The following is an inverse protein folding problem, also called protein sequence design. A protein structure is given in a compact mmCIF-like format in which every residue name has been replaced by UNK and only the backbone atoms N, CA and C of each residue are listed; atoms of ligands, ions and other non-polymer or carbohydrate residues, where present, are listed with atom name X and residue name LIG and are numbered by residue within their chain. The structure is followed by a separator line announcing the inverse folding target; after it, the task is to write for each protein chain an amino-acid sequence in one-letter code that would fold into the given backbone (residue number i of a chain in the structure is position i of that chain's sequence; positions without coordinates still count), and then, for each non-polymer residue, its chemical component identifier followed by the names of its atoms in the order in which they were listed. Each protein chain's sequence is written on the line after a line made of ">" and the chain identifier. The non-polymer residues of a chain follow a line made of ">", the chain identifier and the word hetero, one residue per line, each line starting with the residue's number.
data_IF_509094520529
#
_entry.id   IF_509094520529
#
_cell.length_a   1.000
_cell.length_b   1.000
_cell.length_c   1.000
_cell.angle_alpha   90.00
_cell.angle_beta   90.00
_cell.angle_gamma   90.00
#
_symmetry.space_group_name_H-M   'P 1'
#
loop_
_entity.id
_entity.type
_entity.pdbx_description
1 polymer ?
#
# COMPACT_ATOMS: atom_id res chain seq x y z
N UNK A 1 4.31 2.16 -3.07
CA UNK A 1 3.99 3.45 -3.50
C UNK A 1 3.29 4.63 -2.60
N UNK A 2 3.80 5.73 -2.11
CA UNK A 2 3.33 6.49 -1.55
C UNK A 2 2.59 7.46 -2.07
N UNK A 3 1.14 7.35 -2.56
CA UNK A 3 -0.35 8.14 -3.31
C UNK A 3 -0.18 9.57 -2.27
N UNK A 4 -1.04 9.92 -2.85
CA UNK A 4 -1.91 11.54 -2.53
C UNK A 4 -3.16 11.23 -2.85
N UNK A 5 -3.97 11.17 -1.90
CA UNK A 5 -5.52 11.53 -2.25
C UNK A 5 -5.76 12.88 -3.40
N UNK A 6 -6.11 12.34 -4.45
CA UNK A 6 -6.74 13.48 -5.22
C UNK A 6 -5.75 13.89 -6.33
N UNK A 7 -4.47 13.56 -5.71
CA UNK A 7 -3.25 14.06 -6.95
C UNK A 7 -3.04 13.13 -8.00
N UNK A 8 -4.65 13.35 -8.90
CA UNK A 8 -3.98 11.92 -9.82
C UNK A 8 -2.95 12.54 -11.09
N UNK A 9 -2.64 13.54 -11.07
CA UNK A 9 -1.33 13.75 -11.83
C UNK A 9 0.12 13.19 -11.29
N UNK A 10 -0.03 13.66 -10.09
CA UNK A 10 1.43 12.65 -9.26
C UNK A 10 1.38 11.77 -9.28
N UNK A 11 0.39 10.72 -8.73
CA UNK A 11 0.42 9.61 -8.58
C UNK A 11 0.10 8.76 -10.14
N UNK A 12 -0.24 9.52 -11.37
CA UNK A 12 0.36 9.17 -12.48
C UNK A 12 1.57 8.88 -12.83
N UNK A 13 2.40 9.99 -12.28
CA UNK A 13 3.62 10.10 -12.45
C UNK A 13 4.41 8.91 -12.12
N UNK A 14 4.24 9.09 -10.58
CA UNK A 14 5.06 8.20 -9.60
C UNK A 14 4.77 6.67 -10.33
N UNK A 15 3.50 6.20 -10.89
CA UNK A 15 3.35 4.79 -11.16
C UNK A 15 3.84 4.62 -12.66
N UNK A 16 3.98 5.68 -13.65
CA UNK A 16 5.07 5.86 -14.38
C UNK A 16 6.69 5.73 -14.39
N UNK A 17 6.79 6.28 -13.39
CA UNK A 17 8.58 6.55 -13.22
C UNK A 17 8.96 4.84 -12.86
N UNK A 18 8.32 4.24 -12.17
CA UNK A 18 8.41 2.62 -11.47
C UNK A 18 8.08 2.24 -12.80
N UNK A 19 6.67 1.76 -13.89
CA UNK A 19 7.02 1.33 -14.84
C UNK A 19 8.38 1.17 -15.56
N UNK A 20 8.21 2.69 -15.71
CA UNK A 20 9.76 2.65 -17.10
C UNK A 20 10.94 1.84 -16.00
N UNK A 21 11.12 2.68 -14.49
CA UNK A 21 12.37 1.47 -14.21
C UNK A 21 12.22 -0.24 -14.35
N UNK A 22 11.08 -0.39 -14.18
CA UNK A 22 10.86 -1.91 -14.48
C UNK A 22 11.12 -2.55 -15.63
N UNK A 23 11.03 -1.85 -16.85
CA UNK A 23 11.47 -1.91 -18.30
C UNK A 23 12.90 -2.26 -18.30
N UNK A 24 13.53 -0.91 -17.60
CA UNK A 24 14.84 -1.01 -17.25
C UNK A 24 15.22 -2.19 -16.77
N UNK A 25 14.83 -2.98 -15.90
CA UNK A 25 15.33 -4.00 -15.28
C UNK A 25 14.80 -5.25 -15.64
N UNK A 26 13.67 -5.40 -16.96
CA UNK A 26 13.56 -6.35 -17.73
C UNK A 26 11.99 -6.97 -16.62
N UNK A 27 11.77 -6.65 -16.10
CA UNK A 27 10.51 -6.74 -15.44
C UNK A 27 9.31 -7.75 -16.44
N UNK A 28 8.93 -8.28 -16.22
CA UNK A 28 7.34 -9.09 -16.94
C UNK A 28 6.60 -8.41 -16.73
N UNK A 29 6.33 -8.43 -14.97
CA UNK A 29 5.02 -7.97 -14.36
C UNK A 29 5.59 -7.08 -13.36
N UNK A 30 4.82 -5.86 -13.09
CA UNK A 30 4.68 -5.01 -12.00
C UNK A 30 3.57 -4.71 -11.48
N UNK A 31 3.12 -4.36 -9.98
CA UNK A 31 1.49 -4.62 -9.52
C UNK A 31 2.26 -2.86 -8.29
N UNK A 32 1.02 -2.48 -8.61
CA UNK A 32 0.99 -0.65 -8.03
C UNK A 32 -0.51 -1.28 -6.70
N UNK A 33 -0.12 -0.16 -5.31
CA UNK A 33 -1.01 -0.62 -4.37
C UNK A 33 -2.81 -0.46 -5.27
N UNK A 34 -3.31 -0.92 -4.38
CA UNK A 34 -5.06 -0.78 -4.41
C UNK A 34 -5.23 0.95 -4.45
N UNK A 35 -5.98 1.53 -5.12
CA UNK A 35 -6.24 2.20 -5.38
C UNK A 35 -4.96 3.56 -5.79
N UNK A 36 -4.28 3.38 -6.20
CA UNK A 36 -2.99 3.62 -6.51
C UNK A 36 -2.94 5.30 -7.35
N UNK A 37 -4.08 4.91 -8.41
CA UNK A 37 -4.16 6.53 -8.96
C UNK A 37 -5.01 7.65 -8.56
N UNK A 38 -6.03 7.33 -7.61
CA UNK A 38 -6.71 8.30 -6.78
C UNK A 38 -6.12 8.76 -5.50
N UNK A 39 -4.96 7.53 -4.75
CA UNK A 39 -4.76 7.37 -3.26
C UNK A 39 -5.73 6.79 -2.67
N UNK A 40 -5.95 6.20 -1.49
CA UNK A 40 -6.33 5.74 -0.24
C UNK A 40 -6.85 6.71 0.61
N UNK A 41 -7.67 6.77 1.55
CA UNK A 41 -9.04 6.74 0.88
C UNK A 41 -9.85 7.53 0.23
N UNK A 42 -10.30 7.42 -1.33
CA UNK A 42 -10.79 8.47 -1.89
C UNK A 42 -11.90 9.29 -1.44
N UNK A 43 -12.75 8.66 -0.28
CA UNK A 43 -14.10 9.18 0.23
C UNK A 43 -14.82 9.67 -0.29
N UNK A 44 -15.58 11.10 -0.12
CA UNK A 44 -16.33 11.68 -0.96
C UNK A 44 -15.93 12.55 -2.07
N UNK A 45 -14.54 12.22 -2.89
CA UNK A 45 -14.04 12.62 -4.22
C UNK A 45 -14.66 11.58 -5.07
N UNK A 46 -15.27 10.67 -4.56
CA UNK A 46 -15.76 9.78 -5.03
C UNK A 46 -17.01 9.54 -5.88
N UNK A 47 -18.17 11.03 -4.90
CA UNK A 47 -19.44 11.40 -5.33
C UNK A 47 -19.35 12.22 -6.19
N UNK A 48 -18.01 12.86 -7.18
CA UNK A 48 -17.58 13.62 -7.95
C UNK A 48 -17.43 13.09 -9.43
N UNK A 49 -18.72 12.76 -9.96
CA UNK A 49 -18.36 11.90 -11.40
C UNK A 49 -17.12 12.55 -12.24
N UNK A 50 -16.81 14.11 -11.96
CA UNK A 50 -15.45 14.62 -12.85
C UNK A 50 -14.20 13.83 -12.54
N UNK A 51 -14.34 13.61 -10.87
CA UNK A 51 -13.06 13.00 -10.60
C UNK A 51 -13.12 11.35 -10.26
N UNK A 52 -14.01 10.34 -10.76
CA UNK A 52 -13.91 9.27 -11.13
C UNK A 52 -13.46 9.18 -13.10
N UNK A 53 -13.95 10.13 -13.94
CA UNK A 53 -13.95 10.30 -15.04
C UNK A 53 -12.24 10.48 -15.31
N UNK A 54 -12.22 11.34 -14.59
CA UNK A 54 -10.50 11.84 -14.53
C UNK A 54 -9.36 10.86 -14.04
N UNK A 55 -9.63 10.00 -13.26
CA UNK A 55 -8.97 8.86 -12.76
C UNK A 55 -8.62 7.92 -13.83
N UNK A 56 -9.86 7.29 -14.69
CA UNK A 56 -10.15 6.95 -15.66
C UNK A 56 -8.99 7.06 -16.90
N UNK A 57 -9.26 8.32 -17.27
CA UNK A 57 -8.28 9.59 -17.67
C UNK A 57 -6.58 9.22 -17.76
N UNK A 58 -6.41 8.95 -16.61
CA UNK A 58 -4.82 9.12 -16.39
C UNK A 58 -4.71 7.71 -16.23
N UNK A 59 -5.69 6.61 -15.75
CA UNK A 59 -5.40 5.09 -16.02
C UNK A 59 -5.00 5.04 -17.52
N UNK A 60 -5.61 5.56 -18.36
CA UNK A 60 -5.65 5.49 -20.06
C UNK A 60 -4.22 6.02 -20.12
N UNK A 61 -3.49 7.16 -20.04
CA UNK A 61 -2.62 7.64 -19.94
C UNK A 61 -1.20 6.77 -19.72
N UNK A 62 -1.16 6.28 -18.55
CA UNK A 62 -0.48 5.29 -17.85
C UNK A 62 -0.07 4.01 -18.68
N UNK A 63 -1.17 3.33 -19.16
CA UNK A 63 -1.69 2.27 -19.89
C UNK A 63 -0.37 2.59 -21.31
N UNK A 64 -0.78 4.04 -21.84
CA UNK A 64 0.33 3.61 -23.04
C UNK A 64 1.73 3.60 -22.71
N UNK A 65 2.19 3.58 -21.42
CA UNK A 65 3.62 3.68 -21.09
C UNK A 65 4.34 2.20 -21.28
N UNK A 66 3.36 1.09 -20.94
CA UNK A 66 3.25 -0.49 -20.56
C UNK A 66 3.61 -1.12 -21.71
N UNK A 67 4.32 -0.71 -23.08
CA UNK A 67 4.62 -1.59 -24.00
C UNK A 67 5.51 -2.77 -23.93
N UNK A 68 6.10 -2.60 -23.13
CA UNK A 68 7.13 -3.68 -22.70
C UNK A 68 6.88 -4.16 -21.74
N UNK A 69 5.90 -4.49 -20.81
CA UNK A 69 5.62 -4.81 -19.43
C UNK A 69 4.44 -4.95 -18.97
N UNK A 70 4.06 -5.73 -18.26
CA UNK A 70 2.58 -6.16 -17.92
C UNK A 70 2.78 -5.29 -16.44
N UNK A 71 1.37 -4.27 -16.34
CA UNK A 71 1.08 -3.90 -15.20
C UNK A 71 0.05 -4.06 -14.41
N UNK A 72 -0.35 -4.30 -13.02
CA UNK A 72 -1.59 -4.17 -12.07
C UNK A 72 -1.86 -3.36 -11.22
N UNK A 73 -3.01 -1.91 -11.90
CA UNK A 73 -2.85 -0.74 -11.30
C UNK A 73 -4.00 -0.57 -10.26
N UNK A 74 -4.46 -0.09 -9.14
CA UNK A 74 -5.26 -0.01 -8.56
C UNK A 74 -5.96 1.30 -8.87
N UNK A 75 -7.67 1.42 -9.27
CA UNK A 75 -8.07 2.59 -9.94
C UNK A 75 -9.29 2.89 -9.54
N UNK A 76 -10.34 3.48 -9.68
CA UNK A 76 -11.76 3.30 -9.54
C UNK A 76 -12.02 3.58 -10.62
N UNK A 77 -12.94 1.79 -11.11
CA UNK A 77 -13.59 2.24 -12.45
C UNK A 77 -15.30 2.35 -12.07
N UNK A 78 -15.70 2.47 -13.04
CA UNK A 78 -17.41 3.03 -13.56
C UNK A 78 -17.59 2.29 -14.82
N UNK A 79 -18.66 1.96 -14.40
CA UNK A 79 -19.77 0.89 -15.60
C UNK A 79 -21.19 1.64 -14.94
N UNK A 80 -22.00 0.81 -14.70
CA UNK A 80 -23.26 1.07 -14.20
C UNK A 80 -22.98 1.53 -12.67
N UNK A 81 -22.17 1.57 -12.06
CA UNK A 81 -21.89 2.15 -10.94
C UNK A 81 -20.21 2.13 -10.43
N UNK A 82 -19.94 2.89 -9.47
CA UNK A 82 -18.30 2.78 -9.44
C UNK A 82 -17.79 1.06 -8.30
N UNK A 83 -16.33 1.12 -8.40
CA UNK A 83 -15.77 0.12 -7.96
C UNK A 83 -14.55 -0.02 -7.66
N UNK A 84 -13.91 -0.21 -6.62
CA UNK A 84 -12.36 -0.18 -6.17
C UNK A 84 -12.24 -1.63 -7.20
N UNK A 85 -10.82 -1.02 -8.18
CA UNK A 85 -10.73 -2.29 -9.12
C UNK A 85 -9.22 -2.16 -9.51
N UNK A 86 -8.80 -3.14 -10.14
CA UNK A 86 -7.01 -3.53 -10.57
C UNK A 86 -7.21 -3.59 -12.02
N UNK A 87 -6.75 -2.57 -12.76
CA UNK A 87 -6.57 -2.88 -14.16
C UNK A 87 -5.37 -3.65 -14.49
N UNK A 88 -5.39 -4.50 -15.49
CA UNK A 88 -4.30 -5.17 -15.87
C UNK A 88 -4.20 -4.61 -17.62
N UNK A 89 -2.99 -3.80 -17.35
CA UNK A 89 -2.30 -2.73 -18.42
C UNK A 89 -1.32 -3.81 -18.72
N UNK A 90 -1.62 -4.39 -20.40
CA UNK A 90 -0.67 -4.64 -21.22
C UNK A 90 -0.69 -4.59 -22.95
N UNK A 91 0.97 -4.33 -23.25
CA UNK A 91 0.85 -3.82 -24.22
C UNK A 91 0.07 -2.29 -24.79
N UNK A 92 -0.13 -1.50 -23.88
CA UNK A 92 0.04 -0.25 -23.89
C UNK A 92 -1.48 0.01 -23.97
N UNK A 93 -2.47 -1.12 -23.27
CA UNK A 93 -3.85 -1.14 -23.63
C UNK A 93 -4.30 -1.41 -21.83
N UNK A 94 -5.06 -1.22 -21.91
CA UNK A 94 -5.88 -2.10 -20.62
C UNK A 94 -7.07 -3.36 -21.41
N UNK A 95 -5.89 -4.37 -21.03
CA UNK A 95 -6.56 -5.42 -21.19
C UNK A 95 -7.73 -6.44 -20.42
N UNK A 96 -7.81 -5.96 -19.11
CA UNK A 96 -8.92 -6.83 -18.02
C UNK A 96 -8.84 -5.66 -17.05
N UNK A 97 -9.84 -5.81 -16.27
CA UNK A 97 -10.49 -5.31 -15.39
C UNK A 97 -11.09 -6.32 -14.15
N UNK A 98 -10.49 -6.34 -12.39
CA UNK A 98 -11.07 -7.01 -11.84
C UNK A 98 -11.79 -6.36 -10.85
N UNK A 99 -12.50 -5.89 -10.53
CA UNK A 99 -13.92 -5.74 -9.75
C UNK A 99 -13.41 -6.06 -7.96
N UNK A 100 -12.65 -5.53 -7.01
CA UNK A 100 -13.14 -6.55 -5.67
C UNK A 100 -14.31 -7.17 -5.16
N UNK A 101 -14.43 -8.02 -4.89
CA UNK A 101 -15.48 -8.95 -4.44
C UNK A 101 -15.80 -8.78 -2.93
N UNK A 102 -15.09 -8.51 -2.06
CA UNK A 102 -15.13 -8.57 -0.60
C UNK A 102 -14.45 -6.80 -0.27
N UNK A 103 -16.33 -6.10 0.27
CA UNK A 103 -15.16 -4.70 0.34
C UNK A 103 -15.60 -4.37 2.55
N UNK A 104 -14.75 -4.56 2.54
CA UNK A 104 -14.49 -3.81 4.18
C UNK A 104 -15.29 -3.04 4.67
N UNK A 105 -16.48 -3.03 5.67
CA UNK A 105 -17.21 -2.43 6.63
C UNK A 105 -17.04 -2.44 7.79
N UNK A 106 -15.84 -2.55 8.44
CA UNK A 106 -16.00 -2.73 9.87
C UNK A 106 -14.44 -1.53 10.47
N UNK A 107 -14.54 -1.25 11.23
CA UNK A 107 -13.53 -0.43 11.95
C UNK A 107 -12.87 0.71 11.21
N UNK A 108 -11.95 1.36 10.62
CA UNK A 108 -11.21 2.20 9.37
C UNK A 108 -12.31 2.21 8.66
N UNK A 109 -12.69 1.50 8.29
CA UNK A 109 -13.38 0.82 6.70
C UNK A 109 -14.92 1.43 6.73
N UNK A 110 -15.46 1.84 5.06
CA UNK A 110 -16.70 2.19 4.96
C UNK A 110 -16.65 2.18 3.69
N UNK A 111 -16.13 1.26 2.88
CA UNK A 111 -15.95 0.96 1.25
C UNK A 111 -17.48 0.89 0.78
N UNK A 112 -18.09 -0.67 1.42
CA UNK A 112 -19.70 -0.21 0.87
C UNK A 112 -20.68 0.68 0.84
N UNK A 113 -20.34 2.03 1.40
CA UNK A 113 -20.99 3.27 1.01
C UNK A 113 -20.16 3.60 -0.25
N UNK A 114 -19.25 3.57 -0.52
CA UNK A 114 -19.46 4.24 -1.94
C UNK A 114 -18.94 2.88 -3.24
N UNK A 115 -18.91 1.90 -2.62
CA UNK A 115 -18.36 0.96 -3.65
C UNK A 115 -19.27 -0.46 -3.92
N UNK A 116 -19.59 -0.52 -5.40
CA UNK A 116 -20.45 -1.92 -5.45
C UNK A 116 -19.03 -3.06 -5.55
N UNK A 117 -19.56 -4.21 -4.94
CA UNK A 117 -18.79 -5.73 -4.96
C UNK A 117 -18.45 -5.68 -6.42
N UNK A 118 -17.19 -6.46 -6.63
CA UNK A 118 -17.43 -7.52 -7.95
C UNK A 118 -18.02 -8.88 -7.75
N UNK A 119 -18.05 -9.50 -8.53
CA UNK A 119 -18.99 -10.74 -8.76
C UNK A 119 -18.02 -11.95 -9.59
N UNK A 120 -16.95 -11.28 -10.17
CA UNK A 120 -15.91 -12.50 -11.03
C UNK A 120 -14.92 -12.10 -10.43
N UNK A 121 -14.34 -13.68 -9.98
CA UNK A 121 -12.64 -14.15 -10.17
C UNK A 121 -11.89 -13.51 -11.38
N UNK A 122 -10.51 -12.77 -11.12
CA UNK A 122 -9.84 -12.79 -12.32
C UNK A 122 -8.59 -13.36 -12.73
N UNK A 123 -8.49 -14.42 -13.49
CA UNK A 123 -7.05 -14.45 -14.17
C UNK A 123 -6.61 -14.27 -15.30
N UNK A 124 -5.34 -13.99 -15.64
CA UNK A 124 -4.91 -13.29 -16.60
C UNK A 124 -3.85 -14.63 -17.13
N UNK A 125 -2.90 -14.43 -18.13
CA UNK A 125 -2.60 -15.68 -18.88
C UNK A 125 -1.34 -14.69 -19.10
N UNK A 126 -0.33 -14.68 -18.75
CA UNK A 126 0.93 -14.03 -19.01
C UNK A 126 2.37 -14.87 -19.01
N UNK A 127 2.95 -15.27 -20.86
CA UNK A 127 3.87 -16.21 -20.74
C UNK A 127 3.59 -17.43 -20.23
N UNK A 128 2.36 -18.17 -20.92
CA UNK A 128 2.00 -19.64 -20.62
C UNK A 128 1.39 -19.74 -18.94
N UNK A 129 1.85 -18.82 -17.79
CA UNK A 129 2.03 -18.44 -16.46
C UNK A 129 0.25 -17.80 -16.21
N UNK A 130 -0.68 -18.52 -15.51
CA UNK A 130 -2.07 -18.14 -14.96
C UNK A 130 -1.76 -17.46 -13.74
N UNK A 131 -1.95 -16.06 -13.69
CA UNK A 131 -1.86 -15.05 -12.60
C UNK A 131 -3.38 -14.54 -12.03
N UNK A 132 -3.65 -15.04 -10.61
CA UNK A 132 -4.55 -14.54 -10.49
C UNK A 132 -4.69 -13.20 -9.69
N UNK A 133 -5.99 -12.13 -9.76
CA UNK A 133 -5.62 -11.08 -9.34
C UNK A 133 -6.77 -10.43 -8.18
N UNK A 134 -6.09 -10.12 -7.30
CA UNK A 134 -7.04 -9.44 -5.93
C UNK A 134 -7.04 -8.26 -5.51
N UNK A 135 -7.93 -7.67 -4.48
CA UNK A 135 -7.47 -6.32 -3.92
C UNK A 135 -7.64 -7.08 -2.21
N UNK A 136 -6.97 -6.44 -1.50
CA UNK A 136 -6.87 -6.07 0.01
C UNK A 136 -7.51 -6.86 0.58
N UNK A 137 -8.97 -6.85 0.76
CA UNK A 137 -9.81 -8.08 1.79
C UNK A 137 -10.04 -9.08 1.03
N UNK A 138 -9.88 -9.31 -0.23
CA UNK A 138 -10.49 -10.36 -0.97
C UNK A 138 -9.19 -11.98 -0.44
N UNK A 139 -8.07 -11.51 0.25
CA UNK A 139 -7.04 -12.89 0.58
C UNK A 139 -7.12 -12.68 2.15
N UNK A 140 -7.74 -12.16 2.32
CA UNK A 140 -7.81 -12.65 3.89
C UNK A 140 -9.09 -13.77 4.05
N UNK A 141 -10.00 -13.90 3.17
CA UNK A 141 -11.08 -14.82 3.23
C UNK A 141 -10.35 -16.37 2.95
N UNK A 142 -10.81 -17.46 3.31
CA UNK A 142 -10.02 -18.48 3.13
C UNK A 142 -10.75 -19.05 1.75
N UNK A 143 -12.23 -18.89 1.79
CA UNK A 143 -13.12 -19.27 0.54
C UNK A 143 -13.23 -18.10 -0.11
N UNK A 144 -12.00 -16.93 -0.07
CA UNK A 144 -12.37 -15.78 -1.28
C UNK A 144 -11.76 -16.35 -2.98
N UNK A 145 -11.59 -15.35 -3.42
CA UNK A 145 -11.58 -15.33 -4.65
C UNK A 145 -9.75 -15.81 -5.26
N UNK A 146 -8.83 -15.61 -3.91
CA UNK A 146 -7.57 -16.40 -4.57
C UNK A 146 -7.26 -17.80 -4.48
N UNK A 147 -8.36 -18.22 -3.48
CA UNK A 147 -8.80 -19.90 -3.78
C UNK A 147 -9.31 -20.03 -5.13
N UNK A 148 -10.84 -19.42 -5.46
CA UNK A 148 -11.14 -19.76 -6.78
C UNK A 148 -10.21 -19.49 -7.91
N UNK A 149 -9.24 -18.85 -7.83
CA UNK A 149 -8.62 -18.63 -8.84
C UNK A 149 -7.54 -19.62 -9.21
N UNK A 150 -6.87 -20.17 -8.00
CA UNK A 150 -5.95 -20.94 -7.64
C UNK A 150 -6.58 -22.45 -8.19
N UNK A 151 -7.79 -23.09 -7.84
CA UNK A 151 -8.51 -24.12 -8.01
C UNK A 151 -8.67 -23.95 -9.52
N UNK A 152 -8.89 -22.81 -10.40
CA UNK A 152 -9.19 -22.50 -11.98
C UNK A 152 -7.48 -22.46 -12.56
N UNK A 153 -6.29 -22.55 -11.88
CA UNK A 153 -5.30 -22.53 -12.38
C UNK A 153 -3.71 -21.71 -11.98
N UNK A 154 -4.64 -21.10 -11.48
CA UNK A 154 -3.98 -19.69 -11.03
C UNK A 154 -2.68 -20.14 -9.98
N UNK A 155 -1.26 -19.62 -10.83
CA UNK A 155 -0.10 -20.48 -9.87
C UNK A 155 0.71 -19.18 -9.31
N UNK A 156 0.40 -17.63 -9.66
CA UNK A 156 1.03 -16.51 -8.92
C UNK A 156 -0.67 -16.16 -8.46
N UNK A 157 -0.76 -15.75 -7.27
CA UNK A 157 -1.85 -14.76 -6.78
C UNK A 157 -1.33 -13.05 -6.82
N UNK A 158 -1.21 -11.96 -7.47
CA UNK A 158 -0.95 -10.90 -7.66
C UNK A 158 -2.07 -9.94 -6.13
N UNK A 159 -1.78 -9.89 -5.36
CA UNK A 159 -3.24 -8.99 -4.38
C UNK A 159 -2.43 -7.35 -3.80
N UNK A 160 -2.93 -6.89 -4.47
CA UNK A 160 -2.62 -4.95 -4.29
C UNK A 160 -3.82 -4.67 -3.15
N UNK A 161 -2.94 -3.67 -1.91
CA UNK A 161 -3.26 -3.66 -1.23
C UNK A 161 -3.40 -2.26 -0.73
N UNK A 162 -4.25 -1.65 0.23
CA UNK A 162 -3.84 -0.27 0.98
C UNK A 162 -4.25 -0.81 2.18
N UNK A 163 -3.82 -2.03 3.33
CA UNK A 163 -3.82 -2.25 4.38
C UNK A 163 -3.68 -1.61 5.01
N UNK A 164 -4.16 -0.66 6.08
CA UNK A 164 -3.80 0.42 7.59
C UNK A 164 -2.68 -0.48 8.59
N UNK A 165 -1.75 0.55 9.20
CA UNK A 165 -0.59 -0.32 9.84
C UNK A 165 -1.48 -0.35 11.44
N UNK A 166 -1.54 -1.22 12.10
CA UNK A 166 -1.79 -1.40 13.81
C UNK A 166 -0.48 -1.70 13.98
N UNK A 167 -0.16 -2.02 15.42
CA UNK A 167 1.28 -2.63 16.34
C UNK A 167 0.82 -4.18 16.24
N UNK A 168 1.88 -4.94 15.50
CA UNK A 168 1.63 -6.71 15.31
C UNK A 168 1.55 -6.86 13.97
N UNK A 169 0.62 -5.59 13.24
CA UNK A 169 -0.14 -6.27 12.12
C UNK A 169 0.17 -6.76 10.79
N UNK A 170 1.90 -6.48 10.68
CA UNK A 170 3.11 -6.81 10.01
C UNK A 170 3.46 -8.56 9.81
N UNK A 171 3.30 -8.31 11.13
CA UNK A 171 3.40 -10.59 11.57
C UNK A 171 2.58 -10.90 11.31
N UNK A 172 1.28 -10.82 11.28
CA UNK A 172 -0.16 -11.44 11.55
C UNK A 172 -0.26 -11.50 10.14
N UNK A 173 0.20 -10.82 9.29
CA UNK A 173 -0.53 -10.17 7.66
C UNK A 173 0.74 -11.58 6.98
N UNK A 174 1.90 -11.57 7.38
CA UNK A 174 2.96 -12.91 6.80
C UNK A 174 2.69 -13.91 7.88
N UNK A 175 2.25 -14.21 8.51
CA UNK A 175 1.27 -15.13 8.76
C UNK A 175 0.56 -16.18 8.16
N UNK A 176 -0.80 -15.20 7.79
CA UNK A 176 -2.03 -15.41 7.44
C UNK A 176 -1.47 -15.90 5.87
N UNK A 177 -0.63 -14.75 5.23
CA UNK A 177 -0.61 -15.11 3.64
C UNK A 177 0.76 -16.35 3.33
N UNK A 178 1.34 -16.37 4.32
CA UNK A 178 1.52 -17.88 4.24
C UNK A 178 0.62 -18.71 4.18
N UNK A 179 -0.03 -18.85 4.98
CA UNK A 179 -0.90 -20.10 5.04
C UNK A 179 -2.03 -20.34 4.17
N UNK A 180 -2.51 -18.93 3.09
CA UNK A 180 -2.77 -18.65 1.87
C UNK A 180 -2.16 -19.27 0.83
N UNK A 181 -0.64 -19.17 0.92
CA UNK A 181 -0.05 -19.66 0.22
C UNK A 181 -0.02 -21.15 0.15
N UNK A 182 0.17 -21.22 1.13
CA UNK A 182 0.78 -23.15 1.18
C UNK A 182 -0.71 -23.97 1.11
N UNK A 183 -1.79 -23.66 1.57
CA UNK A 183 -3.15 -23.81 1.42
C UNK A 183 -3.43 -23.99 0.10
N UNK A 184 -3.15 -22.93 -0.71
CA UNK A 184 -3.72 -22.90 -2.22
C UNK A 184 -2.58 -23.29 -3.16
N UNK A 185 -1.35 -23.58 -2.63
CA UNK A 185 -0.04 -23.87 -3.42
C UNK A 185 0.12 -23.24 -4.55
N UNK A 186 0.12 -21.91 -4.38
CA UNK A 186 0.49 -20.40 -5.02
C UNK A 186 1.85 -19.70 -4.57
N UNK A 187 2.27 -19.24 -5.17
CA UNK A 187 2.92 -18.37 -4.98
C UNK A 187 2.28 -16.72 -4.87
N UNK A 188 2.15 -15.91 -3.91
CA UNK A 188 1.57 -14.84 -3.08
C UNK A 188 2.52 -13.80 -3.39
N UNK A 189 2.05 -12.60 -4.38
CA UNK A 189 2.75 -11.39 -4.46
C UNK A 189 1.99 -10.32 -3.43
N UNK A 190 2.52 -10.08 -2.81
CA UNK A 190 1.65 -9.25 -2.22
C UNK A 190 2.13 -7.67 -1.98
N UNK A 191 1.48 -6.96 -2.64
CA UNK A 191 2.01 -5.24 -3.11
C UNK A 191 1.37 -4.51 -1.39
N UNK A 192 1.71 -3.76 -0.92
CA UNK A 192 0.84 -2.93 0.13
C UNK A 192 1.32 -1.47 0.10
N UNK A 193 0.52 -0.40 0.30
CA UNK A 193 0.89 1.25 -0.18
C UNK A 193 1.56 1.31 1.18
N UNK A 194 2.13 2.94 0.84
CA UNK A 194 3.09 2.98 2.08
C UNK A 194 3.07 4.60 2.41
N UNK A 195 2.74 5.30 3.34
CA UNK A 195 2.33 6.91 3.71
C UNK A 195 1.33 6.55 5.08
N UNK A 196 1.21 7.93 5.21
CA UNK A 196 0.21 8.84 5.95
C UNK A 196 -0.86 9.22 4.94
N UNK A 197 -2.17 8.97 5.53
CA UNK A 197 -3.19 9.99 5.11
C UNK A 197 -4.34 9.98 6.23
N UNK A 198 -4.61 11.04 6.48
CA UNK A 198 -5.45 11.68 7.58
C UNK A 198 -5.19 11.43 9.28
N UNK A 199 -6.08 10.11 9.43
CA UNK A 199 -5.42 9.36 10.94
C UNK A 199 -5.09 7.96 10.29
N UNK A 200 -4.95 7.37 8.89
CA UNK A 200 -4.20 6.15 8.86
C UNK A 200 -2.91 6.64 8.36
N UNK A 201 -2.11 5.27 8.69
CA UNK A 201 -0.79 5.08 8.24
C UNK A 201 -1.00 3.47 7.79
N UNK A 202 0.18 3.68 6.27
CA UNK A 202 0.13 2.55 5.85
C UNK A 202 1.58 2.09 6.14
N UNK A 203 2.40 0.96 6.20
CA UNK A 203 3.77 0.63 6.43
C UNK A 203 4.61 -0.01 5.26
N UNK A 204 3.76 -0.24 4.06
CA UNK A 204 4.50 -0.84 3.15
C UNK A 204 4.84 -2.32 3.17
N UNK A 205 5.69 -2.63 3.59
CA UNK A 205 5.99 -4.01 3.98
C UNK A 205 5.49 -5.15 2.98
N UNK A 206 5.19 -4.94 1.77
CA UNK A 206 4.70 -5.73 0.44
C UNK A 206 5.90 -7.00 0.29
N UNK A 207 5.25 -7.88 0.29
CA UNK A 207 6.08 -9.26 0.56
C UNK A 207 5.86 -10.64 -0.83
N UNK A 208 6.93 -11.14 -1.28
CA UNK A 208 6.18 -12.33 -2.16
C UNK A 208 6.89 -13.00 -1.28
N UNK A 209 5.90 -14.27 -1.34
CA UNK A 209 5.74 -15.55 -0.23
C UNK A 209 5.21 -16.78 -1.26
N UNK A 210 6.46 -17.98 -1.12
CA UNK A 210 6.18 -19.35 -2.16
C UNK A 210 5.41 -19.98 -2.18
N UNK A 211 4.99 -21.08 -2.76
CA UNK A 211 3.75 -21.97 -2.56
C UNK A 211 3.90 -22.82 -0.88
N UNK A 212 5.11 -22.37 -0.55
CA UNK A 212 5.68 -23.16 1.11
C UNK A 212 4.78 -22.35 1.97
N UNK A 213 4.68 -21.01 1.82
CA UNK A 213 4.52 -20.44 2.57
C UNK A 213 5.52 -19.79 3.17
N UNK A 214 6.74 -19.71 2.68
CA UNK A 214 8.48 -18.92 2.60
C UNK A 214 8.14 -17.73 2.02
N UNK A 215 8.89 -16.41 2.55
CA UNK A 215 8.98 -15.44 2.22
C UNK A 215 10.15 -15.40 1.56
N UNK A 216 10.27 -14.82 0.21
CA UNK A 216 11.33 -15.05 -0.78
C UNK A 216 11.86 -13.51 -0.74
N UNK A 217 10.83 -12.41 -0.99
CA UNK A 217 11.10 -10.62 -0.54
C UNK A 217 10.33 -10.21 0.50
N UNK A 218 11.07 -9.10 0.63
CA UNK A 218 10.02 -8.42 1.79
C UNK A 218 11.15 -7.08 1.88
N UNK A 219 10.06 -5.84 0.97
CA UNK A 219 10.10 -4.58 1.25
C UNK A 219 10.60 -4.02 2.76
N UNK A 220 10.81 -2.64 2.53
CA UNK A 220 10.93 -1.95 3.54
C UNK A 220 9.94 -1.46 3.81
N UNK A 221 9.58 -1.02 5.42
CA UNK A 221 9.09 -0.48 6.38
C UNK A 221 8.56 0.79 6.47
N UNK A 222 7.41 1.56 5.85
CA UNK A 222 7.70 3.20 6.46
C UNK A 222 8.39 3.69 5.49
N UNK A 223 8.74 2.87 4.52
CA UNK A 223 9.46 3.60 3.07
C UNK A 223 8.84 3.35 2.01
N UNK A 224 9.24 3.79 0.58
CA UNK A 224 8.98 3.57 -0.65
C UNK A 224 9.63 2.72 -1.22
N UNK A 225 9.52 1.31 -1.90
CA UNK A 225 10.13 0.24 -2.04
C UNK A 225 9.87 -0.50 -3.49
N UNK A 226 10.92 -1.04 -3.93
CA UNK A 226 10.67 -1.61 -5.54
C UNK A 226 10.90 -3.37 -4.92
N UNK A 227 9.85 -4.06 -4.47
CA UNK A 227 10.43 -5.56 -4.49
C UNK A 227 10.68 -6.36 -5.64
N UNK A 228 11.48 -7.09 -5.91
CA UNK A 228 11.96 -7.69 -6.43
C UNK A 228 11.90 -8.93 -6.39
N UNK A 229 11.62 -10.27 -7.13
CA UNK A 229 11.84 -12.08 -7.45
C UNK A 229 11.82 -12.29 -8.78
N UNK A 230 12.46 -13.42 -8.71
CA UNK A 230 12.50 -13.91 -10.22
C UNK A 230 11.58 -15.23 -9.35
N UNK A 231 10.63 -15.71 -9.95
CA UNK A 231 9.99 -16.68 -9.79
C UNK A 231 10.00 -17.88 -10.70
N UNK A 232 10.43 -19.21 -10.03
CA UNK A 232 10.03 -20.07 -10.24
C UNK A 232 9.37 -21.08 -10.63
N UNK A 233 8.13 -21.06 -11.36
CA UNK A 233 6.48 -21.46 -11.83
C UNK A 233 6.84 -22.82 -12.17
N UNK A 234 7.70 -23.67 -12.47
CA UNK A 234 7.27 -24.82 -12.80
C UNK A 234 7.82 -25.48 -11.87
N UNK A 235 8.13 -25.23 -10.28
CA UNK A 235 8.02 -25.90 -9.15
C UNK A 235 6.31 -25.64 -8.44
N UNK A 236 6.20 -25.22 -8.91
CA UNK A 236 4.64 -25.22 -8.58
C UNK A 236 4.00 -25.66 -8.90
N UNK A 237 3.73 -26.13 -10.90
CA UNK A 237 3.16 -27.50 -11.55
C UNK A 237 3.73 -28.43 -10.53
N UNK A 238 5.09 -29.40 -9.83
CA UNK A 238 5.74 -30.16 -9.99
C UNK A 238 4.95 -30.12 -8.16
N UNK A 239 4.85 -29.56 -7.38
CA UNK A 239 4.47 -29.08 -6.08
C UNK A 239 2.55 -30.14 -6.61
N UNK A 240 2.25 -29.25 -7.31
CA UNK A 240 0.56 -29.76 -7.55
C UNK A 240 0.20 -31.16 -8.09
N UNK A 241 1.24 -31.84 -8.62
CA UNK A 241 1.32 -32.94 -9.23
C UNK A 241 1.07 -33.91 -8.04
N UNK A 242 2.03 -33.79 -7.02
CA UNK A 242 2.03 -34.60 -5.79
C UNK A 242 1.07 -34.33 -4.70
N UNK A 243 0.25 -33.44 -4.89
CA UNK A 243 -1.27 -33.29 -3.80
C UNK A 243 -2.19 -33.57 -4.99
N UNK A 244 -2.77 -35.07 -4.26
CA UNK A 244 -3.82 -35.20 -4.85
C UNK A 244 -5.38 -34.83 -4.64
N UNK A 245 -5.16 -33.99 -3.35
CA UNK A 245 -6.02 -33.34 -3.25
C UNK A 245 -7.32 -32.12 -3.88
N UNK A 246 -5.59 -31.61 -4.57
CA UNK A 246 -6.17 -30.04 -5.78
C UNK A 246 -6.72 -31.06 -6.94
N UNK A 247 -6.65 -32.00 -7.08
CA UNK A 247 -7.73 -32.63 -8.47
C UNK A 247 -9.01 -32.90 -7.98
N UNK A 248 -9.03 -33.63 -6.41
CA UNK A 248 -10.68 -33.60 -6.31
C UNK A 248 -11.15 -32.50 -6.27
N UNK A 249 -10.57 -31.14 -5.57
CA UNK A 249 -10.88 -30.03 -5.45
C UNK A 249 -11.20 -29.39 -6.57
N UNK A 250 -10.67 -29.21 -7.75
CA UNK A 250 -10.76 -29.13 -9.16
C UNK A 250 -12.21 -29.51 -9.61
N UNK A 251 -12.87 -30.63 -9.38
CA UNK A 251 -13.51 -31.45 -10.10
C UNK A 251 -15.02 -31.05 -9.23
N UNK A 252 -14.61 -30.50 -7.95
CA UNK A 252 -15.86 -30.06 -7.00
C UNK A 252 -16.45 -28.53 -7.67
N UNK A 253 -15.49 -27.99 -8.16
CA UNK A 253 -15.33 -26.55 -8.58
C UNK A 253 -15.85 -26.31 -9.11
N UNK A 254 -15.93 -27.48 -11.19
CA UNK A 254 -16.60 -27.37 -12.27
C UNK A 254 -17.70 -28.25 -11.48
N UNK A 255 -17.82 -29.07 -11.02
CA UNK A 255 -19.48 -28.95 -10.46
C UNK A 255 -20.20 -28.12 -9.85
N UNK A 256 -19.74 -27.17 -9.21
CA UNK A 256 -20.37 -26.48 -8.65
C UNK A 256 -20.78 -25.25 -9.53
N UNK A 257 -19.95 -25.33 -10.59
CA UNK A 257 -20.41 -24.08 -11.85
C UNK A 257 -20.02 -22.68 -11.44
N UNK A 258 -18.90 -22.72 -10.35
CA UNK A 258 -18.32 -21.63 -9.80
C UNK A 258 -17.35 -21.43 -11.49
N UNK A 259 -17.37 -20.05 -11.79
CA UNK A 259 -16.40 -19.45 -13.14
C UNK A 259 -15.52 -18.34 -12.55
N UNK A 260 -14.25 -18.52 -13.40
CA UNK A 260 -13.44 -17.60 -13.06
C UNK A 260 -13.28 -16.62 -14.51
N UNK A 261 -13.36 -15.85 -14.75
CA UNK A 261 -12.73 -15.25 -16.02
C UNK A 261 -11.04 -15.14 -16.75
N UNK A 262 -10.88 -15.34 -17.63
CA UNK A 262 -9.54 -15.75 -17.90
C UNK A 262 -9.09 -14.90 -19.11
N UNK A 263 -8.11 -14.32 -19.33
CA UNK A 263 -7.68 -13.02 -20.26
C UNK A 263 -6.29 -13.66 -20.69
N UNK A 264 -6.29 -14.33 -21.79
CA UNK A 264 -5.06 -14.12 -22.48
C UNK A 264 -4.41 -12.82 -22.92
N UNK A 265 -2.89 -12.66 -21.88
CA UNK A 265 -2.10 -11.67 -22.90
C UNK A 265 -0.97 -12.12 -24.20
N UNK A 266 -1.45 -11.08 -25.37
CA UNK A 266 -0.50 -11.99 -26.43
C UNK A 266 0.94 -10.97 -25.80
N UNK A 267 1.88 -12.09 -25.37
CA UNK A 267 2.84 -11.31 -25.71
C UNK A 267 3.76 -11.69 -27.01
N UNK A 268 4.46 -10.30 -27.80
CA UNK A 268 5.25 -10.84 -28.50
C UNK A 268 6.82 -11.17 -27.86
N UNK A 269 7.25 -12.26 -28.92
CA UNK A 269 8.18 -13.23 -28.13
C UNK A 269 9.26 -12.05 -27.95
N UNK A 270 9.57 -11.78 -26.55
CA UNK A 270 10.82 -10.84 -26.52
C UNK A 270 12.22 -11.26 -26.85
N UNK A 271 13.45 -11.17 -27.18
CA UNK A 271 14.58 -11.58 -27.67
C UNK A 271 15.11 -11.56 -26.28
N UNK A 272 15.14 -12.67 -25.52
CA UNK A 272 15.93 -12.64 -24.28
C UNK A 272 17.57 -12.30 -23.90
N UNK A 273 17.21 -11.14 -23.67
CA UNK A 273 17.95 -9.89 -22.55
C UNK A 273 18.72 -11.12 -21.47
N UNK A 274 19.70 -11.48 -21.78
CA UNK A 274 20.58 -11.65 -20.55
C UNK A 274 20.17 -10.97 -18.97
N UNK A 275 19.32 -10.74 -18.37
CA UNK A 275 19.31 -9.81 -17.53
C UNK A 275 20.12 -10.29 -16.48
N UNK A 276 20.76 -9.86 -15.47
CA UNK A 276 21.30 -10.20 -14.12
C UNK A 276 20.67 -10.80 -13.39
N UNK A 277 20.93 -11.79 -12.61
CA UNK A 277 20.03 -12.38 -11.67
C UNK A 277 19.57 -11.38 -10.57
N UNK A 278 18.23 -11.55 -11.03
CA UNK A 278 17.79 -10.25 -9.50
C UNK A 278 17.75 -10.88 -8.34
N UNK A 279 18.30 -10.46 -7.44
CA UNK A 279 18.54 -10.40 -6.01
C UNK A 279 17.37 -10.02 -5.27
N UNK A 280 16.74 -11.26 -5.04
CA UNK A 280 15.47 -11.17 -3.92
C UNK A 280 16.46 -10.40 -2.24
N UNK A 281 15.35 -9.31 -2.20
CA UNK A 281 16.01 -8.35 -0.98
C UNK A 281 14.71 -8.91 0.54
N UNK A 282 15.41 -9.87 1.54
CA UNK A 282 14.23 -9.84 2.67
C UNK A 282 14.67 -8.31 3.72
N UNK A 283 13.81 -7.84 3.42
CA UNK A 283 14.00 -6.83 4.78
C UNK A 283 13.92 -7.27 6.27
N UNK A 284 14.32 -6.83 7.35
CA UNK A 284 13.62 -7.22 8.22
C UNK A 284 12.54 -6.54 9.04
N UNK A 285 11.79 -7.01 9.79
CA UNK A 285 10.60 -6.46 10.33
C UNK A 285 11.41 -5.51 12.05
N UNK A 286 11.07 -4.20 11.90
CA UNK A 286 11.22 -3.82 13.08
C UNK A 286 10.86 -3.83 14.25
N UNK A 287 11.62 -3.69 15.22
CA UNK A 287 11.24 -4.12 16.36
C UNK A 287 10.33 -3.12 16.77
N UNK A 288 9.05 -3.65 18.01
CA UNK A 288 8.01 -2.83 18.04
C UNK A 288 7.97 -1.63 18.64
N UNK A 289 8.78 -1.31 19.27
CA UNK A 289 9.07 0.56 19.90
C UNK A 289 9.45 0.79 18.33
N UNK A 290 10.52 0.76 17.22
CA UNK A 290 11.08 0.97 16.37
C UNK A 290 9.40 1.11 14.86
N UNK A 291 9.07 0.31 15.07
CA UNK A 291 7.93 0.28 14.34
C UNK A 291 7.30 1.49 14.77
N UNK A 292 6.25 1.49 15.78
CA UNK A 292 5.35 2.90 16.26
C UNK A 292 6.01 3.71 16.09
N UNK A 293 7.74 4.26 16.64
CA UNK A 293 7.93 5.55 15.90
C UNK A 293 8.17 5.91 14.94
N UNK A 294 8.54 4.86 14.07
CA UNK A 294 8.42 5.07 12.49
C UNK A 294 7.30 5.52 12.34
N UNK A 295 6.15 4.81 12.63
CA UNK A 295 4.60 4.96 11.89
C UNK A 295 4.46 6.74 12.23
N UNK A 296 4.53 7.18 13.63
CA UNK A 296 4.52 8.08 14.42
C UNK A 296 5.12 9.67 13.42
N UNK A 297 6.20 9.35 13.14
CA UNK A 297 7.10 10.28 11.80
C UNK A 297 6.76 10.04 10.84
N UNK A 298 6.03 8.75 10.28
CA UNK A 298 5.68 9.23 8.96
C UNK A 298 4.29 9.66 8.94
N UNK A 299 3.46 9.14 10.00
CA UNK A 299 1.77 10.33 9.58
C UNK A 299 2.41 11.39 9.66
N UNK A 300 2.76 11.93 10.80
CA UNK A 300 3.33 13.16 10.98
C UNK A 300 3.72 14.08 9.84
N UNK A 301 4.98 13.22 9.16
CA UNK A 301 5.24 14.17 7.74
C UNK A 301 4.26 13.82 6.37
N UNK A 302 3.56 13.23 6.29
CA UNK A 302 2.83 13.03 5.32
C UNK A 302 1.70 13.98 5.41
N UNK A 303 0.93 14.09 6.55
CA UNK A 303 -0.33 14.89 7.17
C UNK A 303 0.52 15.88 6.98
N UNK A 304 1.47 16.59 7.08
CA UNK A 304 2.18 18.27 6.91
C UNK A 304 1.95 18.40 5.77
N UNK A 305 2.75 17.58 4.96
CA UNK A 305 3.66 17.82 3.57
C UNK A 305 2.59 17.50 2.66
N UNK A 306 1.68 16.80 2.96
CA UNK A 306 0.50 16.45 1.70
C UNK A 306 -0.64 17.68 1.78
N UNK A 307 -0.80 18.40 3.21
CA UNK A 307 -1.82 19.28 3.57
C UNK A 307 -1.22 20.61 2.72
N UNK A 308 -0.18 20.80 2.44
CA UNK A 308 0.96 21.53 1.70
C UNK A 308 1.62 22.95 2.91
N UNK A 309 1.58 22.22 4.41
CA UNK A 309 2.21 23.10 4.71
C UNK A 309 3.74 22.41 5.28
N UNK A 310 4.77 23.52 5.52
CA UNK A 310 6.10 23.14 5.61
C UNK A 310 6.60 23.29 7.09
N UNK A 311 5.94 24.09 8.00
CA UNK A 311 6.51 24.44 8.86
C UNK A 311 5.69 23.92 10.48
N UNK A 312 5.68 23.68 11.91
CA UNK A 312 4.75 23.36 12.76
C UNK A 312 5.40 23.83 13.96
N UNK A 313 4.48 24.55 14.53
CA UNK A 313 5.03 24.78 15.75
C UNK A 313 4.14 24.16 16.67
N UNK A 314 5.18 24.29 18.10
CA UNK A 314 4.83 23.23 19.18
C UNK A 314 4.86 23.80 20.48
N UNK A 315 3.55 23.71 21.11
CA UNK A 315 3.99 24.00 22.33
C UNK A 315 4.41 22.97 23.42
N UNK A 316 6.02 23.39 24.05
CA UNK A 316 6.65 23.01 24.91
C UNK A 316 6.42 22.96 26.10
N UNK A 317 5.82 22.39 27.15
CA UNK A 317 5.78 22.57 28.48
C UNK A 317 7.01 22.03 29.39
N UNK A 318 7.82 21.32 29.07
CA UNK A 318 9.05 20.94 29.52
C UNK A 318 8.82 19.37 30.19
N UNK A 319 7.39 18.91 29.59
CA UNK A 319 6.55 17.38 30.16
C UNK A 319 7.40 16.43 28.99
N UNK A 320 7.29 15.64 29.29
CA UNK A 320 7.64 13.77 28.28
C UNK A 320 7.08 14.31 27.52
N UNK A 321 5.56 14.48 27.22
CA UNK A 321 4.62 14.06 25.56
C UNK A 321 5.14 15.06 25.01
N UNK A 322 5.44 16.85 25.31
CA UNK A 322 5.15 17.69 24.36
C UNK A 322 7.16 17.35 23.66
N UNK A 323 7.98 16.99 24.66
CA UNK A 323 9.16 16.08 24.33
C UNK A 323 8.55 15.40 23.25
N UNK A 324 8.52 14.31 23.38
CA UNK A 324 8.17 13.24 22.52
C UNK A 324 7.72 13.81 21.02
N UNK A 325 6.36 14.81 20.95
CA UNK A 325 5.80 15.44 20.21
C UNK A 325 6.95 16.35 19.15
N UNK A 326 8.03 16.80 19.83
CA UNK A 326 9.02 17.73 19.37
C UNK A 326 9.88 17.21 18.40
N UNK A 327 10.43 16.12 19.20
CA UNK A 327 11.08 15.04 18.03
C UNK A 327 10.86 14.29 16.93
N UNK A 328 9.39 13.87 17.47
CA UNK A 328 8.97 13.08 15.74
C UNK A 328 8.91 14.32 14.97
N UNK A 329 8.33 15.67 15.43
CA UNK A 329 8.40 16.54 14.25
C UNK A 329 9.61 16.88 14.00
N UNK A 330 10.74 17.15 14.76
CA UNK A 330 12.04 16.92 14.03
C UNK A 330 12.51 15.85 12.81
N UNK A 331 12.31 15.04 13.33
CA UNK A 331 12.52 13.88 12.56
C UNK A 331 12.01 13.55 11.20
N UNK A 332 10.11 14.22 11.34
CA UNK A 332 9.17 13.96 10.21
C UNK A 332 9.98 15.46 9.43
N UNK A 333 10.10 16.27 9.88
CA UNK A 333 10.03 17.61 9.10
C UNK A 333 11.50 18.24 8.90
N UNK A 334 12.51 17.80 9.92
CA UNK A 334 13.53 18.46 9.66
C UNK A 334 13.59 19.69 10.47
N UNK A 335 14.65 20.16 11.43
CA UNK A 335 14.85 20.92 13.08
C UNK A 335 14.46 22.18 12.29
N UNK A 336 14.84 22.65 11.13
CA UNK A 336 14.60 24.26 10.16
C UNK A 336 13.11 24.54 10.29
N UNK A 337 12.01 23.35 10.36
CA UNK A 337 10.89 23.67 10.17
C UNK A 337 10.01 23.17 10.91
N UNK A 338 10.51 23.54 12.40
CA UNK A 338 10.02 22.65 13.82
C UNK A 338 10.21 24.14 14.13
N UNK A 339 9.08 24.94 15.54
CA UNK A 339 9.54 25.99 16.44
C UNK A 339 8.52 25.02 17.11
N UNK A 340 9.72 25.39 18.76
CA UNK A 340 9.13 25.65 19.81
C UNK A 340 8.42 27.02 20.71
N UNK A 341 7.22 26.62 21.44
CA UNK A 341 6.47 27.63 21.76
C UNK A 341 6.75 27.50 23.64
N UNK A 342 7.32 28.36 24.34
CA UNK A 342 6.76 28.30 25.68
C UNK A 342 6.42 29.25 26.43
N UNK A 343 4.69 28.60 26.56
CA UNK A 343 4.03 29.92 27.17
C UNK A 343 3.75 30.01 28.61
N UNK A 344 4.82 30.45 29.18
CA UNK A 344 4.88 30.68 30.60
C UNK A 344 3.46 31.78 31.78
N UNK A 345 2.73 30.68 32.86
CA UNK A 345 1.81 31.74 33.30
C UNK A 345 2.25 31.76 34.76
N UNK A 346 2.00 32.07 35.72
CA UNK A 346 2.41 32.31 37.17
C UNK A 346 2.02 30.70 37.83
N UNK A 347 1.77 29.78 37.07
CA UNK A 347 1.45 28.36 37.25
C UNK A 347 2.76 27.53 36.99
N UNK A 348 3.20 28.35 35.51
CA UNK A 348 5.23 27.41 35.20
C UNK A 348 6.15 27.44 35.40
N UNK A 349 6.73 26.27 36.39
CA UNK A 349 7.82 26.22 37.07
C UNK A 349 9.11 26.58 36.35
N UNK A 350 10.28 27.03 37.01
CA UNK A 350 11.66 27.30 36.43
C UNK A 350 12.12 26.05 35.99
N UNK A 351 12.01 24.89 36.47
CA UNK A 351 12.42 23.60 35.95
C UNK A 351 11.88 23.18 34.76
N UNK A 352 10.79 23.92 34.41
CA UNK A 352 9.81 23.45 33.18
C UNK A 352 10.38 24.60 31.99
N UNK A 353 10.68 25.50 32.04
CA UNK A 353 11.36 26.49 31.29
C UNK A 353 12.85 25.93 31.18
N UNK A 354 13.34 25.54 31.74
CA UNK A 354 14.70 24.96 31.83
C UNK A 354 14.95 24.08 30.76
N UNK A 355 13.85 22.59 31.10
CA UNK A 355 13.70 21.40 30.63
C UNK A 355 13.26 21.82 28.99
N UNK A 356 12.18 22.68 29.02
CA UNK A 356 12.34 23.58 27.55
C UNK A 356 12.92 23.71 26.21
N UNK A 357 13.53 24.53 27.18
CA UNK A 357 14.60 25.20 26.13
C UNK A 357 15.84 24.32 26.31
N UNK A 358 16.38 23.14 27.26
CA UNK A 358 17.25 22.52 27.20
C UNK A 358 17.18 21.54 25.83
N UNK A 359 15.88 21.32 25.50
CA UNK A 359 15.01 20.22 24.76
C UNK A 359 15.39 20.94 23.60
N UNK A 360 14.90 22.14 23.49
CA UNK A 360 15.15 22.84 21.59
C UNK A 360 15.96 22.88 22.07
N UNK A 361 16.94 23.06 22.29
CA UNK A 361 18.29 23.34 22.60
C UNK A 361 19.22 21.76 21.32
N UNK A 362 18.60 20.64 22.43
CA UNK A 362 19.17 19.78 22.00
C UNK A 362 19.08 19.29 20.51
N UNK A 363 17.59 19.55 20.13
CA UNK A 363 16.80 19.22 18.87
C UNK A 363 17.49 20.31 17.70
N UNK A 364 18.02 21.11 18.24
CA UNK A 364 18.42 22.47 17.37
C UNK A 364 17.72 23.01 16.73
N UNK A 365 16.11 23.51 17.18
CA UNK A 365 15.43 24.34 16.79
C UNK A 365 14.75 25.52 17.53
N UNK A 366 14.37 26.77 16.53
CA UNK A 366 14.38 27.55 17.33
C UNK A 366 13.01 27.52 18.25
N UNK A 367 13.22 28.13 19.16
CA UNK A 367 12.52 28.38 20.57
C UNK A 367 12.18 29.94 20.97
N UNK A 368 10.95 29.87 21.06
CA UNK A 368 10.07 31.29 21.14
C UNK A 368 9.17 31.09 22.43
N UNK A 369 9.91 32.44 23.51
CA UNK A 369 8.99 32.30 25.17
C UNK A 369 7.81 33.88 24.46
N UNK A 370 6.91 33.14 24.66
CA UNK A 370 5.59 33.86 24.87
C UNK A 370 4.72 33.94 26.23
N UNK A 371 4.98 34.66 26.90
CA UNK A 371 4.49 34.93 28.24
C UNK A 371 2.74 34.96 28.29
N UNK A 372 2.02 34.32 28.66
CA UNK A 372 0.62 34.26 28.78
C UNK A 372 -0.64 34.99 29.91
N UNK A 373 0.72 35.50 30.85
CA UNK A 373 0.16 35.93 32.25
C UNK A 373 -1.16 36.89 31.75
N UNK A 374 -0.97 38.02 31.29
CA UNK A 374 -1.64 39.21 30.93
C UNK A 374 -3.07 38.57 30.02
N UNK A 375 -3.03 37.56 29.32
CA UNK A 375 -4.44 36.95 28.49
C UNK A 375 -4.82 36.46 29.52
N UNK A 376 -3.92 35.72 30.48
CA UNK A 376 -4.90 34.63 31.57
C UNK A 376 -5.44 35.58 32.36
N UNK A 377 -5.08 36.44 33.15
CA UNK A 377 -5.73 38.13 33.83
C UNK A 377 -6.97 38.34 33.14
N UNK A 378 -6.60 38.57 31.76
CA UNK A 378 -8.09 39.40 30.99
C UNK A 378 -9.57 38.33 30.85
N UNK A 379 -8.81 36.54 31.15
CA UNK A 379 -10.19 35.66 31.22
C UNK A 379 -10.42 35.55 32.65
N UNK A 380 -10.19 36.22 33.83
CA UNK A 380 -10.65 36.05 34.92
C UNK A 380 -11.63 36.93 35.21
N UNK A 381 -11.46 38.07 34.73
CA UNK A 381 -12.08 39.32 35.01
C UNK A 381 -13.20 39.48 34.46
#
# INVERSE_FOLDING_TARGET
>A
INPIVGDLSGNARKITDYIERGIELGIDLIAFPELSVTGYPPEDLLLKPQFVKDNIAYLKKIAKKTKDITAIIGFVDSQEDIYNAAAVVHSGEIAGVYHKMFLPNYGVFDEERYFQSGQTPLNVILNEITIGIGICEDIWYPEGPARLQAVAGAGVIVNINASPYHIGKARFREEMLATRASDNGVIIAYNNMVGGQDELVFDGQGMIIDEKGCVIARGKAFEEDLILAELDVERIFSSRLHDPRKRKEKIAFEEQGKQVERIPLHTRPKKKKRFKKLGSKKTALPEQVEEVYKALVLGTKDYVKKNGFHHTVIGLSGGIDSSLVAAVAVDALGKKNVTGVFMPSQYSSKESFEDAEALAKNLDIEFIVIPIQNTFEDYLN
#
